data_IF_788754792314
#
_entry.id   IF_788754792314
#
_cell.length_a   1.000
_cell.length_b   1.000
_cell.length_c   1.000
_cell.angle_alpha   90.00
_cell.angle_beta   90.00
_cell.angle_gamma   90.00
#
_symmetry.space_group_name_H-M   'P 1'
#
loop_
_entity.id
_entity.type
_entity.pdbx_description
1 polymer ?
#
# COMPACT_ATOMS: atom_id res chain seq x y z
N UNK A 1 -17.34 -6.72 13.30
CA UNK A 1 -16.29 -7.18 12.43
C UNK A 1 -16.86 -8.70 11.93
N UNK A 2 -17.39 -9.24 11.05
CA UNK A 2 -17.33 -10.38 10.71
C UNK A 2 -15.52 -11.21 10.55
N UNK A 3 -15.50 -12.14 11.29
CA UNK A 3 -14.46 -13.14 11.60
C UNK A 3 -14.11 -14.06 10.73
N UNK A 4 -13.17 -14.27 9.78
CA UNK A 4 -13.01 -15.55 9.01
C UNK A 4 -11.46 -16.01 9.43
N UNK A 5 -11.62 -17.11 9.19
CA UNK A 5 -10.15 -17.97 8.99
C UNK A 5 -9.82 -17.99 7.50
N UNK A 6 -8.91 -17.61 7.45
CA UNK A 6 -8.15 -17.30 6.08
C UNK A 6 -6.69 -17.62 5.83
N UNK A 7 -6.26 -18.07 4.23
CA UNK A 7 -4.67 -17.74 4.07
C UNK A 7 -4.47 -16.80 3.47
N UNK A 8 -3.48 -16.24 4.41
CA UNK A 8 -2.36 -15.01 3.63
C UNK A 8 -1.10 -15.43 3.23
N UNK A 9 -0.48 -15.11 2.21
CA UNK A 9 0.42 -15.30 1.44
C UNK A 9 0.94 -14.26 0.82
N UNK A 10 2.90 -14.01 1.37
CA UNK A 10 3.63 -12.96 0.83
C UNK A 10 4.05 -13.20 -1.10
N UNK A 11 3.77 -12.23 -1.19
CA UNK A 11 3.80 -12.48 -3.14
C UNK A 11 5.13 -11.64 -3.57
N UNK A 12 6.01 -10.95 -3.29
CA UNK A 12 7.31 -10.63 -3.15
C UNK A 12 8.14 -11.68 -3.82
N UNK A 13 7.91 -12.80 -3.33
CA UNK A 13 9.09 -14.21 -4.05
C UNK A 13 7.78 -14.74 -5.43
N UNK A 14 8.21 -14.45 -6.53
CA UNK A 14 7.82 -15.12 -7.59
C UNK A 14 7.53 -16.34 -7.72
N UNK A 15 8.36 -17.54 -6.93
CA UNK A 15 8.28 -18.70 -6.46
C UNK A 15 7.02 -19.79 -5.80
N UNK A 16 5.90 -18.70 -5.65
CA UNK A 16 4.72 -18.92 -4.59
C UNK A 16 5.21 -20.07 -3.32
N UNK A 17 6.92 -19.86 -3.08
CA UNK A 17 7.27 -19.99 -1.47
C UNK A 17 7.36 -18.86 -1.04
N UNK A 18 7.07 -17.87 -0.71
CA UNK A 18 6.43 -17.00 0.06
C UNK A 18 6.18 -17.12 1.38
N UNK A 19 6.23 -16.37 2.49
CA UNK A 19 6.06 -16.34 4.40
C UNK A 19 4.21 -16.20 3.92
N UNK A 20 3.57 -17.64 4.76
CA UNK A 20 2.41 -17.67 4.87
C UNK A 20 1.62 -18.14 6.08
N UNK A 21 0.51 -17.91 6.14
CA UNK A 21 0.01 -17.70 7.55
C UNK A 21 -1.43 -18.34 7.24
N UNK A 22 -2.34 -18.42 8.47
CA UNK A 22 -3.50 -19.81 8.18
C UNK A 22 -3.96 -18.95 9.87
N UNK A 23 -4.88 -17.88 9.91
CA UNK A 23 -5.51 -17.18 11.31
C UNK A 23 -7.00 -16.11 10.69
N UNK A 24 -6.90 -15.90 12.08
CA UNK A 24 -8.52 -15.07 11.81
C UNK A 24 -8.35 -13.80 11.65
N UNK A 25 -8.84 -13.30 10.78
CA UNK A 25 -9.44 -12.50 10.16
C UNK A 25 -10.35 -11.23 10.61
N UNK A 26 -10.46 -9.90 10.08
CA UNK A 26 -11.38 -8.87 10.21
C UNK A 26 -11.59 -8.25 8.95
N UNK A 27 -13.12 -8.40 8.23
CA UNK A 27 -13.75 -7.86 7.24
C UNK A 27 -13.69 -6.05 7.80
N UNK A 28 -13.55 -5.05 7.13
CA UNK A 28 -14.44 -4.13 6.89
C UNK A 28 -15.55 -4.27 6.75
N UNK A 29 -16.49 -3.32 6.53
CA UNK A 29 -18.32 -3.38 6.32
C UNK A 29 -18.56 -4.19 5.01
N UNK A 30 -17.48 -2.82 3.85
CA UNK A 30 -17.71 -3.00 2.30
C UNK A 30 -16.62 -4.57 2.12
N UNK A 31 -15.80 -5.20 2.68
CA UNK A 31 -14.94 -6.06 2.41
C UNK A 31 -13.84 -5.95 2.08
N UNK A 32 -13.52 -4.31 1.79
CA UNK A 32 -12.31 -3.86 0.83
C UNK A 32 -11.18 -4.06 1.60
N UNK A 33 -11.21 -4.05 3.09
CA UNK A 33 -9.98 -3.79 3.79
C UNK A 33 -10.27 -5.21 4.64
N UNK A 34 -9.23 -5.61 4.47
CA UNK A 34 -8.40 -7.01 5.83
C UNK A 34 -7.48 -6.54 7.07
N UNK A 35 -8.15 -7.16 7.62
CA UNK A 35 -7.18 -6.86 9.21
C UNK A 35 -6.60 -7.77 9.81
N UNK A 36 -5.44 -8.10 9.79
CA UNK A 36 -4.60 -9.79 9.79
C UNK A 36 -3.12 -9.25 10.62
N UNK A 37 -3.53 -10.38 11.72
CA UNK A 37 -2.03 -10.02 12.78
C UNK A 37 -1.21 -8.86 12.97
N UNK A 38 -1.94 -7.94 13.12
CA UNK A 38 -1.58 -6.36 13.67
C UNK A 38 -1.38 -5.85 12.06
N UNK A 39 -1.38 -6.25 11.11
CA UNK A 39 -1.40 -5.90 9.67
C UNK A 39 -2.86 -5.29 8.90
N UNK A 40 -2.91 -4.06 7.76
CA UNK A 40 -4.00 -3.77 7.56
C UNK A 40 -3.78 -4.08 5.50
N UNK A 41 -4.48 -4.89 5.29
CA UNK A 41 -4.46 -5.26 3.39
C UNK A 41 -5.96 -4.59 3.17
N UNK A 42 -5.67 -3.38 2.04
CA UNK A 42 -6.48 -3.28 1.12
C UNK A 42 -6.71 -3.88 -0.57
N UNK A 43 -7.72 -4.46 -0.71
CA UNK A 43 -8.02 -5.22 -1.92
C UNK A 43 -7.39 -4.51 -3.66
N UNK A 44 -6.88 -5.31 -4.26
CA UNK A 44 -6.05 -4.66 -5.27
C UNK A 44 -5.92 -5.87 -6.27
N UNK A 45 -5.54 -5.50 -7.55
CA UNK A 45 -5.60 -6.17 -8.77
C UNK A 45 -4.00 -5.94 -8.74
N UNK A 46 -3.06 -7.25 -8.65
CA UNK A 46 -1.76 -7.48 -9.16
C UNK A 46 -1.68 -8.85 -10.04
N UNK A 47 -0.70 -9.29 -10.40
CA UNK A 47 -0.22 -10.01 -11.44
C UNK A 47 -0.35 -11.62 -10.49
N UNK A 48 -0.29 -12.06 -9.44
CA UNK A 48 -0.39 -12.71 -8.79
C UNK A 48 -0.72 -12.56 -7.43
N UNK A 49 -1.47 -11.66 -7.35
CA UNK A 49 -2.03 -10.69 -5.82
C UNK A 49 -3.38 -10.21 -5.71
N UNK A 50 -3.99 -10.33 -5.01
CA UNK A 50 -5.08 -9.78 -4.61
C UNK A 50 -5.29 -8.61 -3.51
N UNK A 51 -4.50 -8.28 -2.86
CA UNK A 51 -4.24 -7.53 -1.82
C UNK A 51 -3.24 -6.90 -2.01
N UNK A 52 -2.90 -5.73 -0.89
CA UNK A 52 -1.52 -5.64 -0.91
C UNK A 52 -1.34 -4.67 1.00
N UNK A 53 -0.49 -4.78 1.22
CA UNK A 53 -0.39 -4.43 2.88
C UNK A 53 -0.30 -2.91 2.53
N UNK A 54 -1.41 -1.92 3.24
CA UNK A 54 -1.51 -0.51 3.14
C UNK A 54 -0.45 0.50 3.66
N UNK A 55 0.17 -0.41 4.21
CA UNK A 55 1.59 0.47 5.03
C UNK A 55 3.05 0.32 4.24
N UNK A 56 3.51 -0.79 3.49
CA UNK A 56 4.04 -1.10 3.14
C UNK A 56 4.39 -1.43 1.44
N UNK A 57 2.82 -1.26 1.05
CA UNK A 57 2.56 -1.57 -0.50
C UNK A 57 2.79 -2.91 -1.09
N UNK A 58 3.53 -3.86 -0.08
CA UNK A 58 4.05 -5.34 -0.62
C UNK A 58 2.94 -6.05 -1.04
N UNK A 59 2.09 -6.51 -1.59
CA UNK A 59 1.39 -7.84 -2.37
C UNK A 59 1.39 -9.03 -1.62
N UNK A 60 -0.19 -8.77 -1.36
CA UNK A 60 -0.31 -10.59 -0.87
C UNK A 60 -1.58 -11.59 -1.71
N UNK A 61 -1.20 -12.63 -1.50
CA UNK A 61 -2.77 -13.39 -1.63
C UNK A 61 -3.35 -13.48 -0.59
N UNK A 62 -4.87 -13.06 -0.65
CA UNK A 62 -5.49 -13.44 0.59
C UNK A 62 -6.58 -14.37 -0.05
N UNK A 63 -6.72 -15.48 0.74
CA UNK A 63 -8.23 -16.36 0.57
C UNK A 63 -8.81 -16.84 1.59
N UNK A 64 -9.96 -17.74 1.62
CA UNK A 64 -10.53 -18.40 2.58
C UNK A 64 -9.64 -19.70 2.88
N UNK A 65 -9.36 -20.06 3.80
CA UNK A 65 -9.07 -21.60 3.72
C UNK A 65 -9.62 -23.19 2.83
N UNK A 66 -9.35 -23.85 2.52
CA UNK A 66 -9.71 -24.96 1.31
C UNK A 66 -10.30 -26.12 2.59
N UNK A 67 -11.16 -26.47 1.82
CA UNK A 67 -11.48 -28.04 2.95
C UNK A 67 -10.82 -29.00 2.22
N UNK A 68 -9.52 -28.94 2.03
CA UNK A 68 -8.56 -29.97 1.61
C UNK A 68 -7.27 -29.99 2.37
N UNK A 69 -7.22 -28.97 3.37
CA UNK A 69 -5.89 -28.20 3.77
C UNK A 69 -4.97 -28.20 3.17
N UNK A 70 -5.32 -28.29 1.27
CA UNK A 70 -3.74 -27.94 0.71
C UNK A 70 -3.95 -26.19 0.27
N UNK A 71 -4.02 -25.46 1.56
CA UNK A 71 -3.88 -23.84 1.58
C UNK A 71 -2.90 -23.18 0.12
N UNK A 72 -1.69 -23.35 0.69
CA UNK A 72 -1.28 -23.19 -0.59
C UNK A 72 -0.67 -23.67 -1.93
N UNK A 73 -0.34 -22.86 -2.76
CA UNK A 73 -0.41 -23.22 -4.39
C UNK A 73 0.46 -24.05 -4.54
N UNK A 74 0.12 -25.33 -5.56
CA UNK A 74 0.71 -26.60 -5.42
C UNK A 74 2.17 -26.62 -5.63
N UNK A 75 2.60 -26.06 -6.30
CA UNK A 75 4.06 -25.56 -6.63
C UNK A 75 5.05 -25.24 -5.49
N UNK A 76 4.15 -24.22 -4.29
CA UNK A 76 4.88 -22.93 -3.55
C UNK A 76 5.30 -24.09 -2.24
N UNK A 77 6.30 -24.12 -1.88
CA UNK A 77 6.99 -25.07 -0.62
C UNK A 77 6.81 -24.26 0.87
N UNK A 78 7.56 -24.85 1.69
CA UNK A 78 7.94 -24.36 2.98
C UNK A 78 6.98 -24.00 4.11
N UNK A 79 6.94 -24.09 5.34
CA UNK A 79 5.93 -24.26 5.51
C UNK A 79 4.99 -22.71 6.23
N UNK A 80 3.50 -23.23 6.89
CA UNK A 80 2.48 -22.21 6.69
C UNK A 80 2.64 -21.90 8.40
N UNK A 81 2.67 -20.80 8.85
CA UNK A 81 2.62 -20.16 10.11
C UNK A 81 1.21 -19.87 10.53
N UNK A 82 0.91 -21.20 11.66
CA UNK A 82 -0.84 -21.06 11.93
C UNK A 82 -0.63 -20.48 13.26
N UNK A 83 -1.88 -19.89 13.46
CA UNK A 83 -2.23 -19.26 14.88
C UNK A 83 -2.80 -20.80 15.60
N UNK A 84 -2.42 -20.35 16.78
CA UNK A 84 -2.54 -21.45 18.10
C UNK A 84 -4.31 -21.46 18.53
N UNK A 85 -4.97 -20.16 18.26
CA UNK A 85 -5.88 -19.66 18.65
C UNK A 85 -7.28 -20.38 17.90
N UNK A 86 -6.58 -20.75 16.93
CA UNK A 86 -7.93 -21.40 15.25
C UNK A 86 -7.61 -22.67 14.78
N UNK A 87 -6.55 -23.44 15.59
CA UNK A 87 -6.48 -25.37 15.36
C UNK A 87 -7.15 -25.98 15.28
N UNK A 88 -8.39 -25.95 16.24
CA UNK A 88 -8.99 -26.33 16.51
C UNK A 88 -10.60 -26.35 15.48
N UNK A 89 -10.79 -25.12 15.22
CA UNK A 89 -11.60 -24.64 13.94
C UNK A 89 -11.68 -24.99 12.06
N UNK A 90 -9.85 -24.70 12.17
CA UNK A 90 -9.19 -25.01 10.75
C UNK A 90 -8.93 -26.92 10.71
N UNK A 91 -9.22 -27.29 11.70
CA UNK A 91 -9.30 -29.00 11.37
C UNK A 91 -10.57 -29.70 11.50
N UNK A 92 -11.62 -28.97 12.28
CA UNK A 92 -12.75 -28.87 12.14
C UNK A 92 -13.23 -28.59 10.19
N UNK A 93 -13.07 -27.86 9.66
CA UNK A 93 -12.61 -27.03 8.64
C UNK A 93 -12.42 -28.57 7.46
N UNK A 94 -11.14 -28.87 7.67
CA UNK A 94 -10.53 -30.15 6.37
C UNK A 94 -10.77 -30.96 7.09
N UNK A 95 -11.34 -31.65 7.72
CA UNK A 95 -12.06 -33.17 8.61
C UNK A 95 -10.73 -34.02 9.33
N UNK A 96 -9.95 -33.31 9.73
CA UNK A 96 -8.73 -34.18 9.95
C UNK A 96 -8.59 -33.78 11.78
N UNK A 97 -8.24 -34.72 12.35
CA UNK A 97 -7.86 -34.99 13.78
C UNK A 97 -6.35 -34.25 14.23
N UNK A 98 -5.54 -34.06 13.37
CA UNK A 98 -4.20 -33.18 13.73
C UNK A 98 -3.38 -32.21 12.46
N UNK A 99 -2.75 -31.44 12.99
CA UNK A 99 -1.65 -30.93 12.02
C UNK A 99 -0.60 -31.60 11.58
N UNK A 100 -0.78 -31.66 10.51
CA UNK A 100 0.42 -32.29 9.59
C UNK A 100 1.86 -31.63 9.85
N UNK A 101 2.63 -32.64 10.60
CA UNK A 101 3.98 -32.01 11.61
C UNK A 101 5.15 -30.80 10.58
N UNK A 102 5.09 -31.39 9.76
CA UNK A 102 6.01 -30.72 8.71
C UNK A 102 5.57 -29.68 7.80
N UNK A 103 4.19 -29.32 7.58
CA UNK A 103 3.56 -28.61 7.00
C UNK A 103 3.13 -27.25 7.86
N UNK A 104 3.14 -27.15 9.01
CA UNK A 104 2.84 -26.14 9.74
C UNK A 104 3.31 -25.58 10.97
N UNK A 105 3.75 -24.53 11.16
CA UNK A 105 4.17 -23.91 11.96
C UNK A 105 3.07 -23.25 13.29
N UNK A 106 3.08 -23.77 14.52
CA UNK A 106 2.44 -22.79 15.21
C UNK A 106 3.06 -21.80 15.93
N UNK A 107 2.06 -20.44 15.52
CA UNK A 107 2.65 -19.41 16.31
C UNK A 107 1.36 -18.29 16.83
N UNK A 108 1.68 -17.82 17.50
CA UNK A 108 0.60 -16.44 18.04
C UNK A 108 0.74 -15.38 16.90
N UNK A 109 -0.76 -15.07 16.68
CA UNK A 109 -1.03 -14.01 15.84
C UNK A 109 -1.78 -13.07 16.62
N UNK A 110 -1.26 -11.43 16.13
CA UNK A 110 -2.28 -10.85 16.53
C UNK A 110 -3.96 -10.72 16.21
N UNK A 111 -4.46 -10.87 17.17
CA UNK A 111 -6.15 -11.08 16.55
C UNK A 111 -6.77 -10.08 17.12
N UNK A 112 -6.10 -8.79 17.21
CA UNK A 112 -7.09 -7.26 16.95
C UNK A 112 -7.08 -6.72 15.90
N UNK A 113 -8.05 -6.26 15.52
CA UNK A 113 -7.88 -5.58 14.49
C UNK A 113 -7.39 -4.14 14.45
N UNK A 114 -6.25 -3.86 13.69
CA UNK A 114 -5.44 -2.42 13.51
C UNK A 114 -6.39 -1.16 12.83
N UNK A 115 -7.66 -1.00 13.81
CA UNK A 115 -8.50 0.31 13.48
C UNK A 115 -8.04 1.40 13.26
N UNK A 116 -7.15 1.45 14.25
CA UNK A 116 -6.75 3.10 15.11
C UNK A 116 -5.37 3.95 14.08
N UNK A 117 -4.92 2.50 13.65
CA UNK A 117 -3.61 2.55 12.96
C UNK A 117 -4.23 2.41 11.49
N UNK A 118 -5.75 2.12 11.05
CA UNK A 118 -5.88 2.29 9.60
C UNK A 118 -6.49 3.73 9.55
N UNK A 119 -7.35 4.08 10.40
CA UNK A 119 -7.83 5.49 10.37
C UNK A 119 -6.24 6.35 10.02
N UNK A 120 -5.48 6.31 10.90
CA UNK A 120 -4.47 7.02 10.91
C UNK A 120 -3.83 7.30 9.61
N UNK A 121 -3.56 6.20 9.01
CA UNK A 121 -2.73 5.82 7.79
C UNK A 121 -4.07 6.38 6.67
N UNK A 122 -5.24 6.11 6.64
CA UNK A 122 -6.13 6.54 5.33
C UNK A 122 -6.02 8.13 5.80
N UNK A 123 -6.36 8.64 6.76
CA UNK A 123 -6.45 10.10 7.16
C UNK A 123 -5.24 11.26 7.11
N UNK A 124 -3.72 10.11 7.14
CA UNK A 124 -2.34 10.56 6.45
C UNK A 124 -2.61 11.38 5.32
N UNK A 125 -2.95 12.69 5.69
CA UNK A 125 -2.70 13.92 4.10
C UNK A 125 -1.64 13.80 3.67
N UNK A 126 -1.91 13.14 2.53
CA UNK A 126 -0.56 13.38 1.67
C UNK A 126 -0.64 14.86 1.24
N UNK A 127 0.09 15.74 1.94
CA UNK A 127 0.85 16.76 1.65
C UNK A 127 1.37 16.76 0.32
N UNK A 128 0.90 17.20 -0.74
CA UNK A 128 1.56 17.29 -2.04
C UNK A 128 2.43 18.58 -1.58
N UNK A 129 3.91 17.94 -1.66
CA UNK A 129 4.94 19.36 -1.58
C UNK A 129 4.41 20.51 -2.19
N UNK A 130 4.07 20.30 -3.24
CA UNK A 130 3.63 21.64 -4.17
C UNK A 130 2.32 21.23 -4.66
N UNK A 131 1.42 22.79 -4.39
CA UNK A 131 0.26 22.58 -5.41
C UNK A 131 0.06 22.80 -6.80
N UNK A 132 0.20 21.50 -7.70
CA UNK A 132 -0.12 21.73 -9.25
C UNK A 132 -1.02 22.74 -9.80
N UNK A 133 -2.08 22.39 -9.06
CA UNK A 133 -2.95 23.76 -9.85
C UNK A 133 -2.11 25.52 -9.81
N UNK A 134 -0.97 25.66 -9.26
CA UNK A 134 -0.07 26.96 -9.64
C UNK A 134 0.29 26.91 -10.90
N UNK A 135 0.57 26.18 -11.62
CA UNK A 135 1.07 26.08 -13.19
C UNK A 135 0.39 26.12 -13.98
N UNK A 136 -0.65 26.28 -13.82
CA UNK A 136 -2.24 26.63 -14.88
C UNK A 136 -2.48 27.77 -14.62
N UNK A 137 -1.95 28.67 -13.30
CA UNK A 137 -2.69 30.06 -12.93
C UNK A 137 -1.73 30.73 -13.73
N UNK A 138 -2.43 31.80 -14.29
CA UNK A 138 -1.93 33.16 -15.16
C UNK A 138 -0.99 33.72 -14.07
N UNK A 139 0.07 34.50 -14.72
CA UNK A 139 1.31 34.93 -13.47
C UNK A 139 0.98 35.80 -12.94
N UNK A 140 0.55 36.57 -13.36
CA UNK A 140 -0.07 37.94 -12.99
C UNK A 140 -0.96 37.89 -12.25
N UNK A 141 -2.20 36.88 -11.98
CA UNK A 141 -3.00 36.42 -11.39
C UNK A 141 -2.50 35.17 -9.75
N UNK A 142 -0.98 34.87 -9.86
CA UNK A 142 -0.49 35.05 -8.54
C UNK A 142 -0.24 35.50 -7.44
N UNK A 143 -0.51 35.53 -5.97
CA UNK A 143 -0.38 36.09 -4.88
C UNK A 143 1.46 35.92 -4.48
N UNK A 144 2.13 36.59 -3.80
CA UNK A 144 3.63 36.53 -3.82
C UNK A 144 4.04 35.27 -3.14
N UNK A 145 2.95 34.72 -2.26
CA UNK A 145 3.27 33.21 -1.72
C UNK A 145 3.25 32.45 -2.58
N UNK A 146 2.25 31.99 -3.60
CA UNK A 146 2.13 31.51 -4.65
C UNK A 146 2.89 31.45 -6.14
N UNK A 147 3.81 32.91 -6.08
CA UNK A 147 4.59 33.06 -6.95
C UNK A 147 6.06 32.04 -6.18
N UNK A 148 6.00 32.44 -5.22
CA UNK A 148 7.34 31.94 -4.42
C UNK A 148 7.35 30.37 -4.46
N UNK A 149 6.37 29.64 -4.24
CA UNK A 149 6.36 28.41 -4.19
C UNK A 149 6.75 27.83 -5.82
N UNK A 150 6.11 28.01 -6.31
CA UNK A 150 6.16 28.03 -7.94
C UNK A 150 7.04 27.94 -8.51
N UNK A 151 8.11 29.24 -7.59
CA UNK A 151 9.50 29.54 -8.53
C UNK A 151 10.32 28.60 -7.46
N UNK A 152 10.20 27.91 -6.51
CA UNK A 152 10.94 26.91 -5.72
C UNK A 152 10.97 25.51 -6.28
N UNK A 153 9.67 25.30 -6.36
CA UNK A 153 9.25 24.29 -7.65
C UNK A 153 10.01 23.96 -8.59
N UNK A 154 10.09 25.30 -9.58
CA UNK A 154 11.14 25.20 -10.70
C UNK A 154 12.73 25.08 -10.65
N UNK A 155 12.88 25.63 -9.41
CA UNK A 155 14.16 25.52 -8.88
C UNK A 155 14.93 24.05 -8.66
N UNK A 156 13.60 23.09 -8.01
CA UNK A 156 14.29 22.12 -7.52
C UNK A 156 14.40 20.68 -8.59
N UNK A 157 13.85 21.36 -9.95
CA UNK A 157 14.18 20.53 -11.23
C UNK A 157 15.70 20.80 -11.90
N UNK A 158 15.75 19.08 -12.41
CA UNK A 158 16.64 18.93 -12.89
C UNK A 158 16.53 19.29 -14.74
N UNK A 159 16.38 20.33 -15.18
CA UNK A 159 16.25 20.46 -16.48
C UNK A 159 17.19 19.95 -17.73
N UNK A 160 18.17 19.25 -16.71
CA UNK A 160 19.38 18.86 -18.11
C UNK A 160 18.92 17.21 -18.38
N UNK A 161 17.70 16.69 -17.35
CA UNK A 161 17.40 15.56 -17.73
C UNK A 161 16.15 15.44 -18.96
N UNK A 162 15.33 16.31 -18.83
CA UNK A 162 14.42 16.68 -20.10
C UNK A 162 14.39 16.81 -20.98
N UNK A 163 13.79 16.00 -22.22
CA UNK A 163 13.61 16.38 -23.57
C UNK A 163 13.77 17.62 -24.08
N UNK A 164 14.53 17.83 -24.63
CA UNK A 164 15.36 18.84 -25.25
C UNK A 164 13.79 19.35 -26.18
N UNK A 165 13.41 19.24 -26.94
CA UNK A 165 12.04 19.87 -27.18
C UNK A 165 10.98 20.25 -26.04
N UNK A 166 11.22 19.98 -24.84
CA UNK A 166 10.21 20.68 -23.70
C UNK A 166 11.30 21.40 -22.69
N UNK A 167 12.37 21.64 -22.74
CA UNK A 167 12.98 21.58 -22.05
C UNK A 167 13.16 23.59 -22.58
N UNK A 168 13.24 23.99 -23.20
CA UNK A 168 12.94 25.42 -23.47
C UNK A 168 11.94 26.35 -23.19
N UNK A 169 10.21 25.76 -23.19
CA UNK A 169 9.51 26.26 -22.72
C UNK A 169 9.69 26.21 -21.03
N UNK A 170 9.72 25.34 -20.28
CA UNK A 170 10.14 25.29 -19.13
C UNK A 170 11.05 26.19 -18.61
N UNK A 171 12.45 26.55 -19.02
CA UNK A 171 13.17 27.03 -18.47
C UNK A 171 12.52 28.61 -18.69
N UNK A 172 11.97 29.21 -19.84
CA UNK A 172 11.43 30.19 -20.50
C UNK A 172 10.23 31.12 -19.34
N UNK A 173 9.59 29.92 -18.99
CA UNK A 173 8.19 29.97 -17.86
C UNK A 173 9.07 30.36 -16.92
N UNK A 174 10.17 29.57 -16.29
CA UNK A 174 10.93 30.28 -14.76
C UNK A 174 11.54 31.38 -14.63
N UNK A 175 12.00 31.97 -15.88
CA UNK A 175 12.71 32.95 -15.72
C UNK A 175 11.51 34.13 -16.11
N UNK A 176 10.35 33.95 -16.38
CA UNK A 176 9.03 34.47 -16.39
C UNK A 176 8.73 35.05 -15.13
N UNK A 177 8.56 34.16 -14.34
CA UNK A 177 8.28 33.83 -12.95
C UNK A 177 9.31 34.67 -12.02
N UNK A 178 10.91 34.58 -12.69
CA UNK A 178 11.40 35.43 -11.52
C UNK A 178 11.21 36.71 -12.19
N UNK A 179 11.15 36.95 -13.21
CA UNK A 179 11.34 39.16 -14.12
C UNK A 179 9.86 39.23 -13.19
N UNK A 180 8.63 38.57 -12.94
CA UNK A 180 7.70 39.03 -12.33
C UNK A 180 7.89 38.92 -10.63
N UNK A 181 8.48 38.34 -9.99
CA UNK A 181 8.90 38.48 -8.37
C UNK A 181 9.92 39.59 -8.41
N UNK A 182 10.83 40.16 -9.07
CA UNK A 182 11.61 41.51 -9.63
C UNK A 182 10.77 41.98 -9.24
N UNK A 183 9.86 42.54 -10.21
CA UNK A 183 9.16 43.87 -10.49
C UNK A 183 8.24 43.99 -9.45
N UNK A 184 8.05 42.82 -8.65
CA UNK A 184 7.09 43.32 -7.74
C UNK A 184 7.77 43.58 -5.98
N UNK A 185 9.29 43.37 -6.16
CA UNK A 185 10.42 43.89 -5.15
C UNK A 185 10.38 45.14 -5.48
N UNK A 186 10.32 45.81 -6.23
CA UNK A 186 10.45 46.95 -6.73
C UNK A 186 9.26 48.16 -6.84
N UNK A 187 8.51 47.61 -6.14
CA UNK A 187 6.63 48.65 -5.91
C UNK A 187 6.85 48.85 -4.35
#
# INVERSE_FOLDING_TARGET
MKSEIVYVENKTETNHDGKAWIGKCFFSKTKQTIYFNGNIYKKGKGISSNYFDLETGINYWISGVKKNGNDRHKSGKGAIEIDASIIEEYLSIIGEKELQKNKFKITELDNIPAKEKATEILNEKYEEPFNDSLKFKAINNLTDNELAELIEYYRGMDFSEMYKKNRKSYISHFEELKSEQEKRELI
#
